data_IF_054372197954
#
_entry.id   IF_054372197954
#
_cell.length_a   1.000
_cell.length_b   1.000
_cell.length_c   1.000
_cell.angle_alpha   90.00
_cell.angle_beta   90.00
_cell.angle_gamma   90.00
#
_symmetry.space_group_name_H-M   'P 1'
#
loop_
_entity.id
_entity.type
_entity.pdbx_description
1 polymer ?
#
# COMPACT_ATOMS: atom_id res chain seq x y z
N UNK A 1 19.63 12.02 0.78
CA UNK A 1 18.59 13.20 0.21
C UNK A 1 18.83 14.66 0.83
N UNK A 2 18.42 15.36 0.10
CA UNK A 2 18.06 17.29 0.20
C UNK A 2 16.51 17.46 0.83
N UNK A 3 16.90 17.78 1.82
CA UNK A 3 15.63 18.90 2.70
C UNK A 3 15.22 20.09 1.38
N UNK A 4 14.00 20.12 1.19
CA UNK A 4 13.58 21.50 0.84
C UNK A 4 12.32 22.09 1.59
N UNK A 5 11.99 23.02 1.81
CA UNK A 5 10.52 23.62 1.97
C UNK A 5 9.87 24.12 1.29
N UNK A 6 8.69 23.94 1.13
CA UNK A 6 7.35 24.41 0.04
C UNK A 6 6.58 25.10 0.25
N UNK A 7 6.61 25.80 2.06
CA UNK A 7 5.83 26.78 2.12
C UNK A 7 7.05 27.62 3.02
N UNK A 8 6.13 28.97 3.45
CA UNK A 8 6.81 29.75 4.63
C UNK A 8 7.43 29.56 5.35
N UNK A 9 8.20 29.82 6.22
CA UNK A 9 9.32 30.11 7.03
C UNK A 9 8.41 29.78 8.13
N UNK A 10 7.61 30.18 8.09
CA UNK A 10 6.36 30.47 10.00
C UNK A 10 6.10 28.97 9.71
N UNK A 11 5.79 28.10 8.40
CA UNK A 11 5.31 26.90 8.74
C UNK A 11 5.89 25.90 8.02
N UNK A 12 7.51 25.29 8.29
CA UNK A 12 7.85 24.74 7.19
C UNK A 12 7.27 23.36 7.01
N UNK A 13 7.24 23.28 5.79
CA UNK A 13 6.93 21.55 5.46
C UNK A 13 8.09 21.42 4.76
N UNK A 14 8.62 20.21 4.75
CA UNK A 14 9.87 19.42 4.68
C UNK A 14 9.69 18.62 3.47
N UNK A 15 9.89 18.82 2.15
CA UNK A 15 10.07 17.35 1.28
C UNK A 15 11.59 16.87 1.09
N UNK A 16 11.34 16.00 0.83
CA UNK A 16 13.16 15.26 0.17
C UNK A 16 13.29 14.67 -1.23
N UNK A 17 14.55 15.37 -1.77
CA UNK A 17 14.46 15.46 -2.69
C UNK A 17 15.77 14.33 -2.62
N UNK A 18 16.44 13.51 -4.19
CA UNK A 18 17.81 12.83 -4.65
C UNK A 18 18.71 13.56 -4.14
N UNK A 19 19.96 13.22 -3.29
CA UNK A 19 20.67 13.82 -3.17
C UNK A 19 21.59 13.69 -4.78
N UNK A 20 21.47 12.94 -5.85
CA UNK A 20 22.17 12.86 -6.85
C UNK A 20 21.76 14.11 -8.00
N UNK A 21 20.65 14.87 -7.36
CA UNK A 21 19.96 16.55 -8.27
C UNK A 21 21.38 17.25 -8.43
N UNK A 22 21.84 17.88 -9.12
CA UNK A 22 22.57 18.93 -9.26
C UNK A 22 22.06 20.18 -8.70
N UNK A 23 22.58 20.97 -8.36
CA UNK A 23 21.96 22.33 -7.81
C UNK A 23 20.75 22.83 -8.58
N UNK A 24 21.27 22.96 -9.93
CA UNK A 24 19.89 23.59 -10.72
C UNK A 24 18.97 22.55 -10.87
N UNK A 25 19.19 21.25 -11.06
CA UNK A 25 18.01 20.44 -10.66
C UNK A 25 16.98 20.45 -9.21
N UNK A 26 17.98 20.83 -8.33
CA UNK A 26 17.21 21.35 -6.74
C UNK A 26 16.50 21.80 -7.37
N UNK A 27 16.64 23.27 -7.87
CA UNK A 27 16.11 24.68 -7.67
C UNK A 27 14.69 24.48 -8.72
N UNK A 28 15.04 23.80 -10.27
CA UNK A 28 13.36 23.40 -10.81
C UNK A 28 12.77 22.56 -9.96
N UNK A 29 13.05 21.57 -9.35
CA UNK A 29 12.38 20.67 -8.65
C UNK A 29 11.35 21.37 -7.78
N UNK A 30 12.02 22.41 -7.02
CA UNK A 30 11.86 22.87 -5.80
C UNK A 30 10.75 23.52 -6.31
N UNK A 31 10.75 24.52 -7.48
CA UNK A 31 9.86 25.32 -7.87
C UNK A 31 8.63 24.75 -8.08
N UNK A 32 8.82 23.52 -9.11
CA UNK A 32 7.85 22.88 -9.22
C UNK A 32 6.70 22.50 -8.18
N UNK A 33 7.55 21.72 -7.19
CA UNK A 33 6.54 21.42 -6.11
C UNK A 33 5.99 22.88 -5.11
N UNK A 34 7.06 24.12 -5.26
CA UNK A 34 6.19 24.99 -4.30
C UNK A 34 4.53 25.54 -4.98
N UNK A 35 5.19 25.43 -6.69
CA UNK A 35 3.58 25.68 -7.33
C UNK A 35 2.62 24.65 -7.57
N UNK A 36 3.17 23.80 -7.20
CA UNK A 36 1.97 22.29 -7.01
C UNK A 36 1.89 21.85 -5.44
N UNK A 37 2.02 22.98 -4.97
CA UNK A 37 1.63 22.78 -3.07
C UNK A 37 0.53 22.17 -2.83
N UNK A 38 -0.32 22.51 -3.63
CA UNK A 38 -2.10 21.39 -3.48
C UNK A 38 -2.43 20.46 -3.66
N UNK A 39 -1.28 19.58 -4.21
CA UNK A 39 -1.23 18.58 -3.82
C UNK A 39 -0.64 17.56 -2.68
N UNK A 40 -0.01 18.64 -2.20
CA UNK A 40 0.17 17.82 -0.30
C UNK A 40 -1.11 18.42 0.26
N UNK A 41 -1.23 17.51 1.11
CA UNK A 41 -2.31 17.67 2.38
C UNK A 41 -1.28 17.73 4.22
N UNK A 42 -1.56 18.25 4.96
CA UNK A 42 -0.96 18.36 5.97
C UNK A 42 -1.44 18.09 7.46
N UNK A 43 -3.23 17.58 6.88
CA UNK A 43 -4.21 17.84 8.23
C UNK A 43 -5.61 16.89 7.48
N UNK A 44 -5.78 16.09 8.12
CA UNK A 44 -7.47 15.81 7.82
C UNK A 44 -8.32 16.24 7.01
N UNK A 45 -8.09 18.13 7.48
CA UNK A 45 -9.16 19.13 7.74
C UNK A 45 -9.02 19.51 6.56
N UNK A 46 -7.55 19.49 5.68
CA UNK A 46 -7.55 20.01 4.38
C UNK A 46 -7.53 18.82 3.27
N UNK A 47 -7.83 17.81 3.36
CA UNK A 47 -8.05 17.04 2.86
C UNK A 47 -9.13 17.26 1.98
N UNK A 48 -9.20 17.23 0.42
CA UNK A 48 -10.12 17.80 -0.45
C UNK A 48 -11.33 16.35 -0.87
N UNK A 49 -10.20 15.32 -0.63
CA UNK A 49 -10.67 13.98 -1.34
C UNK A 49 -11.07 14.20 -2.84
N UNK A 50 -11.15 12.66 -3.52
CA UNK A 50 -11.52 12.44 -4.68
C UNK A 50 -12.82 13.14 -5.30
N UNK A 51 -12.83 13.66 -6.24
CA UNK A 51 -14.32 14.04 -6.77
C UNK A 51 -14.93 13.04 -7.04
N UNK A 52 -16.65 12.64 -6.57
CA UNK A 52 -17.66 11.86 -6.63
C UNK A 52 -17.95 11.16 -7.99
N UNK A 53 -18.00 12.11 -8.30
CA UNK A 53 -18.29 11.76 -10.28
C UNK A 53 -16.98 11.03 -10.98
N UNK A 54 -16.05 10.88 -10.62
CA UNK A 54 -14.64 9.97 -10.66
C UNK A 54 -15.19 8.58 -10.04
N UNK A 55 -15.16 8.72 -9.12
CA UNK A 55 -15.55 7.14 -8.22
C UNK A 55 -16.09 7.61 -7.04
N UNK A 56 -17.27 6.42 -6.43
CA UNK A 56 -17.36 6.50 -5.02
C UNK A 56 -17.09 4.98 -4.65
N UNK A 57 -16.80 4.57 -3.70
CA UNK A 57 -17.10 3.26 -2.79
C UNK A 57 -18.68 2.66 -2.45
N UNK A 58 -18.87 1.48 -3.47
CA UNK A 58 -20.41 1.06 -3.07
C UNK A 58 -19.82 -0.34 -2.49
N UNK A 59 -20.94 -0.71 -1.68
CA UNK A 59 -20.84 -1.98 -0.97
C UNK A 59 -22.16 -2.89 -1.43
N UNK A 60 -22.08 -3.18 -2.31
CA UNK A 60 -22.95 -4.17 -3.06
C UNK A 60 -23.48 -5.73 -2.52
N UNK A 61 -23.93 -6.00 -1.98
CA UNK A 61 -24.71 -6.85 -1.27
C UNK A 61 -25.38 -8.02 -1.91
N UNK A 62 -25.18 -9.22 -1.89
CA UNK A 62 -25.96 -10.05 -2.53
C UNK A 62 -27.36 -10.49 -2.29
N UNK A 63 -28.46 -10.17 -3.59
CA UNK A 63 -29.97 -10.02 -2.46
C UNK A 63 -30.30 -10.79 -1.99
N UNK A 64 -29.62 -11.69 -1.46
CA UNK A 64 -30.14 -12.68 -0.83
C UNK A 64 -29.12 -12.99 0.97
N UNK A 65 -28.34 -11.70 0.55
CA UNK A 65 -27.96 -11.51 2.25
C UNK A 65 -28.45 -10.49 3.10
N UNK A 66 -28.35 -11.37 4.12
CA UNK A 66 -29.32 -11.04 5.32
C UNK A 66 -28.49 -9.86 6.29
N UNK A 67 -28.72 -8.86 6.75
CA UNK A 67 -28.02 -7.82 7.58
C UNK A 67 -27.73 -8.37 9.12
N UNK A 68 -26.03 -8.42 9.70
CA UNK A 68 -25.82 -8.65 10.32
C UNK A 68 -25.87 -7.51 11.52
N UNK A 69 -25.91 -8.08 12.41
CA UNK A 69 -25.20 -7.06 14.14
C UNK A 69 -24.73 -8.00 14.99
N UNK A 70 -23.48 -7.59 14.79
CA UNK A 70 -22.61 -8.06 15.76
C UNK A 70 -22.86 -7.68 17.41
N UNK A 71 -23.23 -9.24 18.06
CA UNK A 71 -23.25 -8.23 19.84
C UNK A 71 -21.70 -7.78 20.42
N UNK A 72 -22.11 -6.01 21.05
CA UNK A 72 -21.34 -5.57 21.48
C UNK A 72 -19.90 -6.41 21.90
N UNK A 73 -18.65 -6.17 21.99
CA UNK A 73 -17.48 -6.99 22.57
C UNK A 73 -17.00 -6.00 24.28
N UNK A 74 -17.19 -6.48 24.94
CA UNK A 74 -16.69 -5.59 25.98
C UNK A 74 -14.96 -5.25 26.05
N UNK A 75 -14.84 -4.13 26.48
CA UNK A 75 -13.62 -3.21 26.07
C UNK A 75 -13.31 -2.79 27.73
N UNK A 76 -12.13 -3.22 27.75
CA UNK A 76 -11.31 -2.79 29.09
C UNK A 76 -11.60 -1.13 29.20
N UNK A 77 -11.52 -0.30 30.13
CA UNK A 77 -11.70 0.92 30.61
C UNK A 77 -10.70 1.97 29.75
N UNK A 78 -9.36 1.71 30.23
CA UNK A 78 -8.39 2.36 29.72
C UNK A 78 -8.48 2.19 28.18
N UNK A 79 -8.80 1.10 27.64
CA UNK A 79 -8.98 1.22 25.91
C UNK A 79 -9.96 1.98 25.50
N UNK A 80 -10.84 1.42 26.31
CA UNK A 80 -12.55 2.47 25.99
C UNK A 80 -11.98 3.58 25.86
N UNK A 81 -11.53 4.24 26.88
CA UNK A 81 -11.16 6.00 26.55
C UNK A 81 -10.22 6.23 25.62
N UNK A 82 -9.27 5.40 25.06
CA UNK A 82 -8.32 5.83 23.92
C UNK A 82 -9.57 5.64 22.74
N UNK A 83 -10.28 4.94 22.85
CA UNK A 83 -11.07 4.31 21.13
C UNK A 83 -12.72 5.72 21.35
N UNK A 84 -12.23 6.26 22.45
CA UNK A 84 -13.72 7.59 22.76
C UNK A 84 -12.29 8.59 22.00
N UNK A 85 -11.31 8.25 22.30
CA UNK A 85 -10.45 9.80 21.69
C UNK A 85 -10.47 9.67 20.42
N UNK A 86 -10.17 8.24 19.83
CA UNK A 86 -9.85 8.53 18.37
C UNK A 86 -11.03 8.49 17.43
N UNK A 87 -12.21 7.72 17.67
CA UNK A 87 -13.89 8.20 17.78
C UNK A 87 -13.90 9.68 17.17
N UNK A 88 -13.67 10.53 18.07
CA UNK A 88 -14.07 11.72 18.29
C UNK A 88 -13.32 12.62 17.34
N UNK A 89 -11.78 12.86 17.40
CA UNK A 89 -11.15 12.80 16.36
C UNK A 89 -11.99 12.49 14.33
N UNK A 90 -12.00 11.32 14.79
CA UNK A 90 -12.61 10.96 12.73
C UNK A 90 -14.23 11.84 13.02
N UNK A 91 -15.07 11.78 14.40
CA UNK A 91 -16.15 12.89 13.87
C UNK A 91 -15.95 14.05 13.48
N UNK A 92 -14.78 14.42 14.06
CA UNK A 92 -14.83 16.31 14.07
C UNK A 92 -14.29 16.29 12.33
N UNK A 93 -13.29 15.40 12.15
CA UNK A 93 -13.04 15.06 10.47
C UNK A 93 -14.03 15.32 9.49
N UNK A 94 -15.58 14.88 9.85
CA UNK A 94 -16.32 14.04 9.44
C UNK A 94 -16.07 12.97 8.92
N UNK A 95 -15.39 12.05 9.13
CA UNK A 95 -15.16 10.95 8.43
C UNK A 95 -16.24 9.74 8.71
N UNK A 96 -16.31 10.01 9.74
CA UNK A 96 -17.51 9.32 10.72
C UNK A 96 -18.98 10.45 10.54
N UNK A 97 -19.99 9.63 11.12
CA UNK A 97 -21.36 10.26 11.48
C UNK A 97 -22.03 8.71 12.55
N UNK A 98 -22.31 10.04 13.27
CA UNK A 98 -23.78 8.61 14.24
C UNK A 98 -24.93 8.08 12.96
N UNK A 99 -24.91 7.14 13.59
CA UNK A 99 -26.29 6.35 12.39
C UNK A 99 -27.31 5.83 13.67
N UNK A 100 -28.55 6.10 13.45
CA UNK A 100 -29.50 5.39 14.03
C UNK A 100 -30.17 3.98 13.42
N UNK A 101 -31.03 2.91 13.83
CA UNK A 101 -31.44 2.17 13.23
C UNK A 101 -30.45 1.41 12.46
N UNK A 102 -29.48 0.99 12.26
CA UNK A 102 -28.74 0.22 10.95
C UNK A 102 -28.94 -1.02 11.39
N UNK A 103 -28.63 -1.48 9.77
CA UNK A 103 -29.15 -2.93 10.32
C UNK A 103 -27.95 -3.82 10.24
N UNK A 104 -26.70 -3.42 9.35
CA UNK A 104 -25.69 -3.53 9.73
C UNK A 104 -24.51 -3.46 11.17
N UNK A 105 -24.01 -4.38 11.72
CA UNK A 105 -23.59 -3.60 13.08
C UNK A 105 -21.74 -4.14 13.27
N UNK A 106 -21.31 -3.77 13.13
CA UNK A 106 -19.54 -4.25 13.29
C UNK A 106 -19.06 -3.98 14.57
N UNK A 107 -18.25 -4.73 14.97
CA UNK A 107 -17.30 -4.35 16.26
C UNK A 107 -15.86 -3.49 15.89
N UNK A 108 -15.47 -2.79 17.33
CA UNK A 108 -14.21 -2.19 16.69
C UNK A 108 -13.29 -3.39 17.21
N UNK A 109 -12.09 -3.30 16.72
CA UNK A 109 -10.91 -4.03 16.85
C UNK A 109 -9.59 -3.05 16.98
N UNK A 110 -9.86 -2.42 18.52
CA UNK A 110 -8.42 -1.71 19.20
C UNK A 110 -7.21 -2.34 19.30
N UNK A 111 -5.64 -1.91 18.19
CA UNK A 111 -4.94 -2.31 18.14
C UNK A 111 -3.61 -0.93 18.97
N UNK A 112 -3.07 -1.74 19.74
CA UNK A 112 -2.22 -1.01 20.68
C UNK A 112 -0.47 -0.80 19.40
N UNK A 113 -0.38 0.04 19.02
CA UNK A 113 1.19 0.15 18.22
C UNK A 113 2.20 0.38 19.42
N UNK A 114 3.63 -0.35 19.14
CA UNK A 114 4.60 -0.55 20.13
C UNK A 114 4.73 1.09 20.51
N UNK A 115 4.29 2.39 20.07
CA UNK A 115 4.26 4.03 20.41
C UNK A 115 3.24 4.01 21.25
N UNK A 116 2.69 3.48 21.82
CA UNK A 116 1.16 3.31 22.82
C UNK A 116 0.25 4.30 22.04
N UNK A 117 -0.16 4.50 20.75
CA UNK A 117 -1.07 5.01 20.45
C UNK A 117 -1.94 3.67 19.80
N UNK A 118 -3.61 4.10 19.97
CA UNK A 118 -4.38 2.85 19.20
C UNK A 118 -4.45 3.57 17.79
N UNK A 119 -4.43 2.11 17.19
CA UNK A 119 -5.50 2.18 16.09
C UNK A 119 -6.88 1.04 15.90
N UNK A 120 -8.02 1.94 16.24
CA UNK A 120 -9.14 1.65 15.20
C UNK A 120 -9.37 0.81 14.33
N UNK A 121 -9.75 -0.62 14.50
CA UNK A 121 -9.60 -1.40 12.91
C UNK A 121 -11.17 -1.93 13.33
N UNK A 122 -12.14 -1.95 12.07
CA UNK A 122 -13.65 -2.66 12.21
C UNK A 122 -13.31 -3.65 11.67
N UNK A 123 -14.14 -4.21 12.43
CA UNK A 123 -14.63 -5.84 11.96
C UNK A 123 -15.78 -6.12 11.02
N UNK A 124 -15.05 -5.96 9.74
CA UNK A 124 -15.95 -5.81 8.79
C UNK A 124 -16.60 -7.06 8.30
N UNK A 125 -16.10 -7.85 8.65
CA UNK A 125 -16.04 -9.51 8.41
C UNK A 125 -17.79 -10.10 7.58
N UNK A 126 -18.57 -9.42 8.48
CA UNK A 126 -20.22 -10.34 7.52
C UNK A 126 -20.41 -9.01 5.95
N UNK A 127 -19.93 -7.86 6.32
CA UNK A 127 -20.39 -7.05 5.18
C UNK A 127 -19.53 -7.22 3.85
N UNK A 128 -18.04 -8.07 4.31
CA UNK A 128 -17.51 -8.23 2.80
C UNK A 128 -17.51 -9.10 2.71
N UNK A 129 -18.44 -10.30 3.63
CA UNK A 129 -19.02 -11.88 2.76
C UNK A 129 -19.88 -11.41 2.21
N UNK A 130 -20.44 -10.78 2.67
CA UNK A 130 -22.12 -10.34 1.58
C UNK A 130 -21.88 -9.77 0.69
N UNK A 131 -20.78 -8.86 -0.05
CA UNK A 131 -20.37 -8.30 -0.87
C UNK A 131 -19.58 -9.30 -1.70
N UNK A 132 -19.96 -9.39 -3.27
CA UNK A 132 -19.48 -10.27 -4.21
C UNK A 132 -18.09 -9.24 -4.14
N UNK A 133 -16.47 -10.53 -5.04
CA UNK A 133 -15.55 -9.79 -5.30
C UNK A 133 -16.03 -9.17 -6.72
N UNK A 134 -15.27 -7.78 -6.56
CA UNK A 134 -15.02 -6.84 -7.81
C UNK A 134 -13.54 -7.27 -8.53
N UNK A 135 -13.29 -7.81 -9.55
CA UNK A 135 -12.93 -8.39 -10.24
C UNK A 135 -12.19 -7.43 -11.23
N UNK A 136 -12.12 -5.92 -10.76
CA UNK A 136 -11.54 -4.91 -11.26
C UNK A 136 -10.12 -5.49 -11.32
N UNK A 137 -9.09 -5.69 -12.48
CA UNK A 137 -8.01 -5.85 -12.62
C UNK A 137 -6.88 -4.81 -11.87
N UNK A 138 -5.93 -5.28 -10.55
CA UNK A 138 -4.87 -4.83 -9.68
C UNK A 138 -3.74 -5.03 -10.81
N UNK A 139 -2.94 -3.98 -11.14
CA UNK A 139 -1.33 -4.41 -12.43
C UNK A 139 -0.86 -5.45 -11.52
N UNK A 140 0.20 -6.14 -11.65
CA UNK A 140 1.24 -7.34 -11.24
C UNK A 140 2.24 -5.92 -10.41
N UNK A 141 2.54 -6.50 -9.05
CA UNK A 141 4.07 -5.72 -8.85
C UNK A 141 4.75 -5.89 -9.71
N UNK A 142 5.37 -7.04 -10.05
CA UNK A 142 6.10 -7.58 -10.96
C UNK A 142 6.40 -6.53 -12.25
N UNK A 143 5.30 -6.27 -13.02
CA UNK A 143 5.10 -5.37 -14.50
C UNK A 143 5.32 -4.21 -14.14
N UNK A 144 5.24 -3.66 -12.49
CA UNK A 144 5.28 -1.92 -12.34
C UNK A 144 6.76 -2.15 -12.15
N UNK A 145 7.38 -3.05 -11.06
CA UNK A 145 8.72 -2.82 -10.88
C UNK A 145 9.56 -3.02 -12.08
N UNK A 146 9.01 -3.85 -12.87
CA UNK A 146 10.29 -4.07 -14.40
C UNK A 146 9.79 -3.00 -15.16
N UNK A 147 8.91 -2.04 -15.31
CA UNK A 147 8.30 -1.20 -16.13
C UNK A 147 9.34 0.24 -15.47
N UNK A 148 9.98 0.04 -14.34
CA UNK A 148 10.69 1.14 -13.45
C UNK A 148 12.33 1.18 -13.70
N UNK A 149 12.50 0.22 -14.97
CA UNK A 149 14.01 -0.37 -15.18
C UNK A 149 14.56 0.94 -16.34
N UNK A 150 15.62 1.52 -16.66
CA UNK A 150 16.35 2.29 -17.40
C UNK A 150 15.47 3.77 -17.69
N UNK A 151 14.92 4.00 -16.67
CA UNK A 151 14.83 5.90 -16.00
C UNK A 151 15.92 5.95 -15.20
N UNK A 152 16.41 7.24 -15.89
CA UNK A 152 17.04 7.99 -15.14
C UNK A 152 16.87 8.71 -13.25
N UNK A 153 15.37 8.98 -13.63
CA UNK A 153 15.37 9.95 -12.42
C UNK A 153 13.42 9.19 -12.27
N UNK A 154 13.15 9.24 -10.92
CA UNK A 154 11.91 8.56 -10.48
C UNK A 154 11.78 9.40 -9.11
N UNK A 155 10.00 9.68 -9.07
CA UNK A 155 9.56 10.21 -7.90
C UNK A 155 8.45 8.95 -6.82
N UNK A 156 8.85 9.13 -5.91
CA UNK A 156 8.23 7.85 -4.86
C UNK A 156 6.81 8.75 -4.18
N UNK A 157 5.49 8.55 -4.73
CA UNK A 157 4.70 9.33 -3.71
C UNK A 157 3.40 8.42 -3.23
N UNK A 158 3.04 8.65 -2.32
CA UNK A 158 2.18 7.98 -1.34
C UNK A 158 0.55 8.94 -1.36
N UNK A 159 -0.46 8.35 -1.79
CA UNK A 159 -2.02 9.18 -1.42
C UNK A 159 -1.90 9.66 0.56
N UNK A 160 -2.46 10.56 0.57
CA UNK A 160 -2.95 10.70 1.92
C UNK A 160 -3.99 10.18 2.47
N UNK A 161 -3.39 9.32 3.82
CA UNK A 161 -4.47 8.46 4.17
C UNK A 161 -5.30 7.56 2.94
N UNK A 162 -4.60 7.59 2.18
CA UNK A 162 -4.93 6.25 1.10
C UNK A 162 -6.29 6.04 0.66
N UNK A 163 -7.26 5.62 1.70
CA UNK A 163 -8.69 4.86 0.94
C UNK A 163 -10.08 5.86 1.55
N UNK A 164 -9.26 7.05 2.48
CA UNK A 164 -10.50 7.93 3.11
C UNK A 164 -10.45 9.11 1.99
N UNK A 165 -9.92 9.25 1.08
CA UNK A 165 -9.87 10.27 -0.02
C UNK A 165 -11.24 9.70 -0.80
N UNK A 166 -11.46 8.48 -0.61
CA UNK A 166 -13.10 8.39 -1.91
C UNK A 166 -13.59 8.64 -1.04
N UNK A 167 -15.24 8.77 -1.14
CA UNK A 167 -16.67 8.55 -0.58
C UNK A 167 -17.11 7.58 -0.61
N UNK A 168 -17.55 6.87 0.26
CA UNK A 168 -18.34 6.18 0.58
C UNK A 168 -19.96 6.49 -0.31
N UNK A 169 -20.50 5.53 -1.18
CA UNK A 169 -21.99 6.09 -1.45
C UNK A 169 -22.75 6.20 -0.82
N UNK A 170 -23.67 7.04 -0.74
CA UNK A 170 -24.91 7.52 0.64
C UNK A 170 -25.80 7.08 1.27
N UNK A 171 -26.41 5.86 0.02
CA UNK A 171 -26.84 4.72 0.00
C UNK A 171 -25.82 3.64 1.10
N UNK A 172 -25.12 3.18 0.98
CA UNK A 172 -24.24 2.36 1.56
C UNK A 172 -23.43 2.51 2.78
N UNK A 173 -23.49 4.01 3.40
CA UNK A 173 -22.39 4.62 4.39
C UNK A 173 -23.24 3.54 5.42
N UNK A 174 -24.58 3.47 5.50
CA UNK A 174 -24.95 2.86 6.87
C UNK A 174 -24.50 1.26 6.70
N UNK A 175 -24.00 0.96 5.66
CA UNK A 175 -23.55 -0.81 5.71
C UNK A 175 -21.93 -0.76 6.53
N UNK A 176 -21.32 0.35 6.58
CA UNK A 176 -19.97 0.14 7.39
C UNK A 176 -20.59 0.48 8.74
N UNK A 177 -21.43 0.60 9.62
CA UNK A 177 -21.93 0.84 11.03
C UNK A 177 -21.09 0.15 11.89
N UNK A 178 -20.48 0.77 13.06
CA UNK A 178 -19.67 -0.09 14.08
C UNK A 178 -20.23 1.04 15.44
N UNK A 179 -20.21 -0.10 16.56
CA UNK A 179 -20.23 -0.17 17.71
C UNK A 179 -19.78 0.32 19.01
N UNK A 180 -19.89 1.03 19.25
CA UNK A 180 -18.81 1.81 20.39
C UNK A 180 -19.56 1.43 22.13
N UNK A 181 -19.52 2.05 23.03
CA UNK A 181 -19.96 2.58 24.71
C UNK A 181 -20.42 3.44 24.21
N UNK A 182 -20.25 4.32 23.38
CA UNK A 182 -20.86 6.01 23.13
C UNK A 182 -21.88 6.12 22.51
N UNK A 183 -22.08 4.48 21.31
CA UNK A 183 -23.49 4.81 20.25
C UNK A 183 -22.42 4.03 19.20
N UNK A 184 -23.28 4.18 17.87
CA UNK A 184 -23.28 3.68 16.85
C UNK A 184 -22.70 4.63 15.70
N UNK A 185 -21.79 4.52 14.71
CA UNK A 185 -21.19 5.67 13.96
C UNK A 185 -21.12 4.46 12.70
N UNK A 186 -21.39 5.29 11.71
CA UNK A 186 -21.03 4.80 10.26
C UNK A 186 -19.92 5.76 9.25
N UNK A 187 -18.90 5.00 8.47
CA UNK A 187 -18.33 5.84 7.73
C UNK A 187 -19.01 6.64 6.38
N UNK A 188 -18.33 7.59 6.46
CA UNK A 188 -19.09 8.80 5.11
C UNK A 188 -17.55 8.22 4.07
N UNK A 189 -16.45 8.37 4.03
CA UNK A 189 -15.01 7.87 3.38
C UNK A 189 -14.87 6.41 3.71
N UNK A 190 -14.35 6.32 2.56
CA UNK A 190 -13.86 4.34 2.84
C UNK A 190 -12.73 3.94 3.16
N UNK A 191 -13.29 3.58 4.38
CA UNK A 191 -12.81 3.14 5.54
C UNK A 191 -11.25 1.74 5.26
N UNK A 192 -10.47 1.88 6.03
CA UNK A 192 -9.54 0.32 5.98
C UNK A 192 -10.52 -1.17 6.25
N UNK A 193 -10.16 -1.94 5.64
CA UNK A 193 -10.97 -3.61 5.78
C UNK A 193 -11.91 -3.50 5.15
N UNK A 194 -12.48 -2.87 4.55
CA UNK A 194 -13.71 -2.89 3.82
C UNK A 194 -12.75 -4.07 2.45
N UNK A 195 -13.76 -4.73 2.23
CA UNK A 195 -13.66 -5.67 0.56
C UNK A 195 -13.83 -4.64 -0.87
N UNK A 196 -13.23 -4.75 -1.64
CA UNK A 196 -13.56 -4.17 -2.88
C UNK A 196 -12.38 -2.76 -3.17
N UNK A 197 -11.83 -2.29 -2.03
CA UNK A 197 -11.41 -0.98 -1.72
C UNK A 197 -9.99 -0.56 -2.31
N UNK A 198 -9.61 -1.93 -2.64
CA UNK A 198 -7.90 -1.34 -3.81
C UNK A 198 -8.57 -1.41 -5.50
N UNK A 199 -9.28 -2.24 -5.54
CA UNK A 199 -10.49 -2.36 -6.77
C UNK A 199 -10.81 -0.97 -7.08
N UNK A 200 -11.63 -0.46 -6.58
CA UNK A 200 -12.14 1.09 -6.29
C UNK A 200 -10.89 1.85 -6.40
N UNK A 201 -9.76 1.88 -5.55
CA UNK A 201 -8.88 3.12 -5.60
C UNK A 201 -8.24 2.99 -6.97
N UNK A 202 -7.79 1.72 -7.35
CA UNK A 202 -7.04 1.08 -8.78
C UNK A 202 -7.91 2.00 -10.00
N UNK A 203 -9.31 2.02 -9.97
CA UNK A 203 -10.14 2.01 -10.88
C UNK A 203 -9.70 3.91 -10.94
N UNK A 204 -10.12 4.40 -9.88
CA UNK A 204 -9.90 5.85 -10.00
C UNK A 204 -8.76 6.10 -10.24
N UNK A 205 -7.42 5.72 -9.98
CA UNK A 205 -6.42 5.93 -10.46
C UNK A 205 -6.07 5.99 -11.70
N UNK A 206 -6.86 4.78 -12.20
CA UNK A 206 -6.25 4.42 -13.93
C UNK A 206 -7.48 5.27 -14.49
N UNK A 207 -8.61 5.60 -13.89
CA UNK A 207 -9.38 6.89 -15.09
C UNK A 207 -8.66 7.96 -14.94
N UNK A 208 -7.28 8.52 -13.54
CA UNK A 208 -6.83 10.07 -14.03
C UNK A 208 -5.88 9.71 -14.55
N UNK A 209 -5.27 9.03 -14.37
CA UNK A 209 -3.69 8.81 -15.71
C UNK A 209 -4.01 7.84 -16.39
N UNK A 210 -4.93 7.51 -17.25
CA UNK A 210 -5.51 6.65 -18.28
C UNK A 210 -4.19 6.68 -19.28
N UNK A 211 -4.21 7.78 -19.86
CA UNK A 211 -3.46 8.33 -21.23
C UNK A 211 -1.20 7.91 -20.86
N UNK A 212 -1.05 8.03 -19.24
CA UNK A 212 -0.22 8.13 -18.87
C UNK A 212 0.40 6.87 -17.90
N UNK A 213 -0.41 6.43 -17.67
CA UNK A 213 0.00 4.99 -17.25
C UNK A 213 1.04 3.83 -17.92
N UNK A 214 2.05 3.64 -17.55
CA UNK A 214 3.34 2.73 -18.15
C UNK A 214 3.87 4.08 -19.05
N UNK A 215 3.78 4.72 -19.33
CA UNK A 215 4.44 5.76 -19.68
C UNK A 215 5.37 6.76 -19.30
N UNK A 216 5.12 7.41 -18.28
CA UNK A 216 5.60 8.27 -17.51
C UNK A 216 4.90 7.97 -15.89
N UNK A 217 3.93 7.48 -15.82
CA UNK A 217 3.60 7.05 -14.20
C UNK A 217 3.02 5.28 -13.69
N UNK A 218 3.29 5.25 -12.98
CA UNK A 218 2.81 4.06 -12.83
C UNK A 218 1.97 4.07 -11.42
N UNK A 219 0.93 3.13 -10.81
CA UNK A 219 0.17 3.23 -10.04
C UNK A 219 -0.57 2.06 -9.48
N UNK A 220 -0.46 1.69 -8.29
CA UNK A 220 -0.71 0.66 -7.24
C UNK A 220 -1.29 1.09 -6.22
N UNK A 221 -2.93 1.24 -5.99
CA UNK A 221 -3.58 1.98 -5.25
C UNK A 221 -3.54 3.15 -4.90
N UNK A 222 -2.46 3.40 -3.53
CA UNK A 222 -2.07 4.54 -3.41
C UNK A 222 -0.91 5.16 -3.33
N UNK A 223 -0.21 3.53 -4.28
CA UNK A 223 1.28 4.38 -4.52
C UNK A 223 1.41 4.32 -5.40
N UNK A 224 2.05 5.61 -5.80
CA UNK A 224 2.52 6.08 -7.35
C UNK A 224 3.96 6.68 -7.47
N UNK A 225 3.91 6.03 -9.05
CA UNK A 225 5.53 6.37 -9.27
C UNK A 225 5.64 7.02 -10.64
N UNK A 226 6.22 8.71 -10.18
CA UNK A 226 6.73 9.21 -11.64
C UNK A 226 8.12 8.85 -12.01
N UNK A 227 8.12 8.37 -13.27
CA UNK A 227 9.61 7.62 -14.16
C UNK A 227 9.44 8.75 -15.10
N UNK A 228 11.10 9.17 -15.62
CA UNK A 228 11.66 9.88 -16.84
C UNK A 228 12.62 9.10 -17.11
N UNK A 229 12.96 8.81 -18.29
CA UNK A 229 14.14 8.32 -19.06
C UNK A 229 15.43 9.64 -18.33
N UNK A 230 15.53 10.55 -19.03
CA UNK A 230 16.61 11.28 -18.43
C UNK A 230 15.87 12.58 -17.55
N UNK A 231 17.10 12.61 -16.65
CA UNK A 231 16.62 13.84 -15.70
C UNK A 231 16.05 15.53 -16.29
N UNK A 232 16.59 15.58 -17.51
CA UNK A 232 15.92 17.06 -17.91
C UNK A 232 14.65 16.83 -18.35
N UNK A 233 13.83 15.68 -18.56
CA UNK A 233 12.08 15.10 -18.45
C UNK A 233 11.52 15.48 -17.25
N UNK A 234 11.87 15.05 -16.12
CA UNK A 234 11.50 14.51 -14.69
C UNK A 234 10.78 16.12 -14.09
N UNK A 235 11.13 16.94 -14.53
CA UNK A 235 10.53 17.92 -14.21
C UNK A 235 8.44 18.45 -14.98
N UNK A 236 9.10 18.35 -15.86
CA UNK A 236 8.05 18.53 -17.13
C UNK A 236 6.78 17.32 -16.67
N UNK A 237 7.45 16.00 -16.35
CA UNK A 237 6.50 14.77 -15.93
C UNK A 237 5.80 15.18 -14.33
N UNK A 238 6.58 15.66 -13.37
CA UNK A 238 6.01 15.94 -12.17
C UNK A 238 5.05 17.16 -12.67
N UNK A 239 5.33 17.93 -12.99
CA UNK A 239 4.43 19.06 -13.53
C UNK A 239 3.06 18.32 -14.24
N UNK A 240 2.94 17.46 -15.30
CA UNK A 240 1.46 16.69 -15.66
C UNK A 240 1.05 16.04 -14.37
N UNK A 241 1.63 15.20 -13.79
CA UNK A 241 0.59 13.71 -12.53
C UNK A 241 0.61 15.01 -11.34
N UNK A 242 1.09 15.79 -11.05
CA UNK A 242 1.05 16.67 -9.98
C UNK A 242 -0.57 17.78 -10.05
N UNK A 243 -0.36 18.58 -11.50
CA UNK A 243 -1.66 18.69 -12.20
C UNK A 243 -3.07 18.25 -12.13
N UNK A 244 -2.26 16.65 -12.76
CA UNK A 244 -3.97 16.11 -12.47
C UNK A 244 -4.26 15.51 -11.16
N UNK A 245 -3.22 15.31 -9.99
CA UNK A 245 -3.69 15.05 -8.74
C UNK A 245 -4.77 16.59 -8.21
N UNK A 246 -4.14 17.77 -8.85
CA UNK A 246 -4.84 18.86 -7.72
C UNK A 246 -6.11 18.74 -8.60
N UNK A 247 -6.51 18.47 -9.86
CA UNK A 247 -7.75 18.54 -10.82
C UNK A 247 -8.53 17.91 -10.33
N UNK A 248 -8.43 16.33 -9.68
CA UNK A 248 -9.15 14.82 -9.53
C UNK A 248 -9.53 15.69 -8.05
N UNK A 249 -8.40 16.17 -7.18
CA UNK A 249 -8.79 16.17 -5.43
C UNK A 249 -7.99 14.88 -5.00
N UNK A 250 -6.67 14.43 -5.56
CA UNK A 250 -6.19 13.82 -4.87
C UNK A 250 -4.53 14.02 -4.47
N UNK A 251 -4.85 13.69 -3.33
CA UNK A 251 -3.50 14.73 -2.37
C UNK A 251 -2.85 13.38 -1.60
N UNK A 252 -1.26 13.84 -1.41
CA UNK A 252 -0.18 13.26 -1.29
C UNK A 252 -0.01 13.69 0.34
N UNK A 253 0.94 12.32 0.36
CA UNK A 253 1.42 12.21 2.07
C UNK A 253 2.98 12.49 2.31
N UNK A 254 3.36 14.40 2.54
CA UNK A 254 4.41 14.63 2.08
C UNK A 254 5.75 14.20 3.19
N UNK A 255 5.15 13.16 4.00
CA UNK A 255 6.38 12.75 4.76
C UNK A 255 7.00 11.14 4.02
N UNK A 256 6.48 10.54 3.38
CA UNK A 256 6.17 9.78 2.53
C UNK A 256 6.64 9.65 1.29
N UNK A 257 6.82 10.91 0.64
CA UNK A 257 6.56 11.55 -0.91
C UNK A 257 8.37 11.50 -0.46
N UNK A 258 9.14 10.75 -2.00
CA UNK A 258 10.43 11.23 -2.06
C UNK A 258 9.94 11.91 -4.15
N UNK A 259 11.08 12.55 -4.23
CA UNK A 259 11.30 13.22 -5.18
C UNK A 259 12.32 13.25 -6.16
N UNK A 260 12.68 12.88 -7.46
CA UNK A 260 13.81 13.26 -8.04
C UNK A 260 15.21 12.18 -7.59
N UNK A 261 14.72 11.34 -7.56
CA UNK A 261 15.99 10.13 -7.30
C UNK A 261 16.11 8.81 -8.09
N UNK A 262 17.46 8.48 -7.91
CA UNK A 262 18.01 7.34 -8.99
C UNK A 262 17.77 6.19 -8.58
N UNK A 263 16.82 5.82 -7.77
CA UNK A 263 16.30 4.74 -7.33
C UNK A 263 15.75 4.59 -5.79
N UNK A 264 14.89 3.62 -5.26
CA UNK A 264 14.44 4.01 -3.98
C UNK A 264 13.53 3.11 -3.36
N UNK A 265 12.75 2.65 -2.46
CA UNK A 265 11.92 1.34 -2.46
C UNK A 265 10.12 1.75 -2.74
N UNK A 266 10.08 0.47 -3.51
CA UNK A 266 8.83 0.41 -4.20
C UNK A 266 7.79 -0.47 -3.85
N UNK A 267 6.79 -0.81 -3.52
CA UNK A 267 6.36 -2.57 -3.44
C UNK A 267 7.08 -3.08 -2.87
N UNK A 268 8.12 -2.86 -1.95
CA UNK A 268 8.84 -4.11 -1.32
C UNK A 268 9.82 -4.17 -1.92
N UNK A 269 10.19 -3.77 -3.06
CA UNK A 269 11.77 -4.02 -3.90
C UNK A 269 11.90 -2.74 -3.53
N UNK A 270 13.49 -2.91 -3.94
CA UNK A 270 14.47 -1.80 -4.19
C UNK A 270 14.67 -1.87 -5.93
N UNK A 271 14.21 -0.58 -6.35
CA UNK A 271 14.59 -0.70 -7.79
C UNK A 271 15.63 1.07 -7.60
N UNK A 272 16.34 0.23 -9.14
CA UNK A 272 17.23 1.33 -9.70
C UNK A 272 17.27 1.31 -10.87
N UNK A 273 18.19 2.29 -11.56
CA UNK A 273 18.47 2.52 -13.15
C UNK A 273 19.17 0.97 -13.41
N UNK A 274 20.37 0.30 -12.39
CA UNK A 274 21.10 -0.86 -12.47
C UNK A 274 19.79 -1.82 -12.60
N UNK A 275 18.29 -1.80 -12.35
CA UNK A 275 17.96 -3.41 -12.00
C UNK A 275 16.94 -3.26 -10.33
N UNK A 276 16.49 -4.16 -10.16
CA UNK A 276 15.44 -4.51 -9.30
C UNK A 276 16.45 -5.49 -8.49
N UNK A 277 16.26 -4.91 -6.86
CA UNK A 277 16.94 -5.53 -5.97
C UNK A 277 16.11 -6.29 -4.52
N UNK A 278 16.37 -7.10 -3.76
CA UNK A 278 15.62 -7.45 -2.71
C UNK A 278 15.31 -6.49 -1.78
N UNK A 279 14.95 -6.02 -1.21
CA UNK A 279 14.52 -5.25 0.26
C UNK A 279 15.80 -6.07 1.36
N UNK A 280 16.55 -5.46 1.65
CA UNK A 280 17.29 -6.12 3.29
C UNK A 280 16.91 -6.14 4.24
N UNK A 281 15.69 -5.51 4.29
CA UNK A 281 14.93 -6.02 5.56
C UNK A 281 14.00 -7.59 5.31
N UNK A 282 13.67 -8.32 4.40
CA UNK A 282 12.52 -9.26 3.68
C UNK A 282 14.26 -10.23 4.02
N UNK A 283 15.28 -9.95 3.29
CA UNK A 283 16.20 -11.02 3.46
C UNK A 283 16.93 -11.42 4.55
N UNK A 284 16.89 -10.19 5.47
CA UNK A 284 16.72 -10.28 7.08
C UNK A 284 16.35 -11.17 7.59
N UNK A 285 15.02 -10.84 7.79
CA UNK A 285 13.43 -11.71 8.20
C UNK A 285 13.80 -13.08 7.79
N UNK A 286 14.38 -13.59 6.78
CA UNK A 286 14.96 -14.83 6.76
C UNK A 286 15.84 -15.35 6.79
N UNK A 287 17.25 -14.75 6.68
CA UNK A 287 18.03 -15.06 7.33
C UNK A 287 18.28 -15.37 9.27
N UNK A 288 17.21 -14.37 10.05
CA UNK A 288 17.34 -14.73 11.34
C UNK A 288 16.14 -15.76 11.52
N UNK A 289 15.68 -16.04 10.66
CA UNK A 289 14.30 -17.68 11.23
C UNK A 289 15.38 -18.54 11.61
N UNK A 290 14.98 -19.53 12.29
CA UNK A 290 15.57 -20.60 12.82
C UNK A 290 14.83 -21.64 12.08
N UNK A 291 14.74 -22.62 12.17
CA UNK A 291 14.26 -24.13 11.30
C UNK A 291 12.91 -23.90 11.83
N UNK A 292 11.53 -24.05 11.46
CA UNK A 292 10.37 -24.41 11.36
C UNK A 292 9.90 -25.41 12.62
N UNK A 293 9.21 -25.62 13.47
CA UNK A 293 8.64 -26.38 14.20
C UNK A 293 7.62 -26.93 14.27
N UNK A 294 6.56 -25.91 13.66
CA UNK A 294 5.05 -26.44 13.18
C UNK A 294 4.49 -25.32 12.33
N UNK A 295 3.63 -26.68 11.60
CA UNK A 295 2.81 -25.72 10.50
C UNK A 295 2.76 -24.47 10.05
N UNK A 296 2.39 -23.85 12.06
CA UNK A 296 2.68 -22.20 11.04
C UNK A 296 3.74 -21.28 11.19
N UNK A 297 4.86 -21.95 11.39
CA UNK A 297 5.99 -21.73 11.23
C UNK A 297 6.62 -21.92 9.82
N UNK A 298 6.07 -23.01 9.21
CA UNK A 298 6.65 -23.62 7.68
C UNK A 298 5.68 -22.66 7.02
N UNK A 299 4.49 -22.40 7.28
CA UNK A 299 3.48 -21.15 6.17
C UNK A 299 4.12 -19.91 6.23
N UNK A 300 5.09 -19.88 7.71
CA UNK A 300 5.15 -18.40 7.73
C UNK A 300 6.49 -18.33 7.10
N UNK A 301 7.83 -19.14 7.17
CA UNK A 301 8.71 -19.37 6.05
C UNK A 301 7.94 -19.34 4.42
N UNK A 302 7.61 -20.08 3.46
CA UNK A 302 7.28 -20.20 2.79
C UNK A 302 6.66 -18.93 2.17
N UNK A 303 5.05 -18.18 3.29
CA UNK A 303 4.91 -16.90 2.73
C UNK A 303 5.93 -15.96 2.87
N UNK A 304 7.14 -15.75 3.74
CA UNK A 304 8.10 -14.83 3.24
C UNK A 304 8.66 -14.86 2.39
N UNK A 305 9.37 -16.33 1.97
CA UNK A 305 9.68 -16.51 0.86
C UNK A 305 8.86 -15.90 -0.48
N UNK A 306 7.71 -16.56 -0.52
CA UNK A 306 6.84 -15.94 -1.95
C UNK A 306 6.83 -14.42 -2.41
N UNK A 307 7.75 -13.63 -1.09
CA UNK A 307 7.93 -12.05 -1.82
C UNK A 307 8.83 -11.83 -2.40
N UNK A 308 10.11 -12.99 -2.24
CA UNK A 308 10.96 -12.48 -3.02
C UNK A 308 11.70 -13.88 -3.93
N UNK A 309 10.77 -14.51 -4.14
CA UNK A 309 10.51 -15.87 -5.00
C UNK A 309 11.37 -15.47 -6.30
N UNK A 310 11.19 -14.79 -6.77
CA UNK A 310 11.59 -14.20 -8.13
C UNK A 310 13.67 -13.89 -7.98
N UNK A 311 14.17 -13.89 -6.97
CA UNK A 311 15.43 -13.78 -6.91
C UNK A 311 15.64 -15.41 -6.40
N UNK A 312 15.36 -16.33 -6.16
CA UNK A 312 15.77 -17.52 -5.39
C UNK A 312 15.67 -18.61 -7.21
N UNK A 313 16.83 -18.98 -7.56
CA UNK A 313 16.40 -19.98 -8.45
C UNK A 313 15.84 -21.32 -7.94
N UNK A 314 15.49 -21.87 -8.93
CA UNK A 314 14.56 -23.21 -8.95
C UNK A 314 13.79 -23.21 -7.57
N UNK A 315 13.43 -22.09 -6.73
CA UNK A 315 13.03 -22.18 -5.33
C UNK A 315 11.82 -23.26 -5.22
N UNK A 316 11.01 -23.39 -6.05
CA UNK A 316 9.99 -24.52 -5.70
C UNK A 316 10.47 -26.29 -6.03
N UNK A 317 11.68 -26.30 -6.64
CA UNK A 317 12.36 -27.71 -6.12
C UNK A 317 12.44 -27.41 -5.28
N UNK A 318 13.53 -26.61 -5.05
CA UNK A 318 14.58 -26.28 -3.46
C UNK A 318 13.83 -26.50 -2.26
N UNK A 319 12.59 -25.77 -1.98
CA UNK A 319 11.60 -25.65 -1.04
C UNK A 319 10.60 -27.51 -1.01
N UNK A 320 10.81 -28.25 -2.16
CA UNK A 320 9.71 -29.00 -2.05
C UNK A 320 9.85 -29.85 -1.02
N UNK A 321 10.98 -30.54 -0.57
CA UNK A 321 10.97 -31.23 0.85
C UNK A 321 9.80 -30.57 1.81
N UNK A 322 10.14 -29.18 2.25
CA UNK A 322 9.19 -28.57 3.05
C UNK A 322 7.86 -27.96 2.52
N UNK A 323 7.72 -28.34 1.71
CA UNK A 323 5.82 -28.27 0.94
C UNK A 323 5.54 -29.13 1.15
N UNK A 324 6.26 -30.69 1.29
CA UNK A 324 5.67 -32.15 1.47
C UNK A 324 5.04 -31.93 2.98
N UNK A 325 5.44 -30.79 3.81
CA UNK A 325 5.20 -31.20 5.31
C UNK A 325 4.25 -30.79 5.90
N UNK A 326 3.65 -30.04 4.89
CA UNK A 326 1.99 -29.16 4.65
C UNK A 326 1.32 -30.25 4.07
N UNK A 327 1.29 -31.29 3.54
CA UNK A 327 0.38 -32.25 2.70
C UNK A 327 -0.54 -32.82 3.95
N UNK A 328 -1.84 -33.29 3.63
CA UNK A 328 -2.42 -33.90 4.42
C UNK A 328 -2.46 -35.12 5.13
N UNK A 329 -1.43 -36.25 4.68
CA UNK A 329 -0.86 -37.08 5.17
C UNK A 329 0.22 -37.09 5.88
N UNK A 330 0.98 -36.19 5.75
CA UNK A 330 2.54 -36.31 6.50
C UNK A 330 2.54 -36.03 7.49
N UNK A 331 3.34 -36.70 8.63
CA UNK A 331 3.74 -35.77 10.17
C UNK A 331 4.79 -35.25 9.68
N UNK A 332 4.91 -33.50 10.77
CA UNK A 332 4.90 -32.61 10.56
C UNK A 332 6.78 -33.15 11.55
N UNK A 333 7.53 -33.81 10.74
CA UNK A 333 8.92 -34.37 11.25
C UNK A 333 9.92 -33.83 9.97
N UNK A 334 10.61 -32.44 11.03
CA UNK A 334 11.91 -31.63 10.22
C UNK A 334 12.68 -32.26 9.84
N UNK A 335 13.29 -33.10 8.68
CA UNK A 335 14.06 -33.67 8.70
C UNK A 335 15.38 -33.44 7.97
N UNK A 336 16.37 -33.82 7.75
CA UNK A 336 17.44 -33.73 7.40
C UNK A 336 17.82 -32.60 6.17
N UNK A 337 16.76 -33.31 5.08
CA UNK A 337 16.14 -32.71 3.98
C UNK A 337 15.66 -31.12 3.50
N UNK A 338 14.41 -31.19 4.72
CA UNK A 338 14.26 -29.82 4.87
C UNK A 338 15.05 -29.21 5.66
N UNK A 339 15.89 -29.24 6.56
CA UNK A 339 17.05 -28.29 7.00
C UNK A 339 17.97 -27.83 5.69
N UNK A 340 18.55 -29.04 4.74
CA UNK A 340 19.18 -28.55 3.85
C UNK A 340 18.49 -27.48 2.62
N UNK A 341 17.34 -27.69 2.64
CA UNK A 341 16.63 -26.76 1.80
C UNK A 341 16.13 -25.55 2.48
N UNK A 342 16.12 -25.10 3.25
CA UNK A 342 16.31 -24.17 4.89
C UNK A 342 17.46 -23.57 3.96
N UNK A 343 18.60 -24.12 4.33
CA UNK A 343 19.79 -23.54 4.68
C UNK A 343 20.27 -23.09 3.00
N UNK A 344 20.01 -24.35 2.15
CA UNK A 344 20.26 -23.76 0.99
C UNK A 344 19.42 -21.93 0.22
N UNK A 345 18.70 -21.63 0.80
CA UNK A 345 17.60 -20.69 0.62
C UNK A 345 18.26 -19.42 1.00
N UNK A 346 18.60 -19.64 2.24
CA UNK A 346 19.90 -18.71 3.09
C UNK A 346 20.85 -17.83 2.64
N UNK A 347 21.42 -19.34 1.96
CA UNK A 347 23.03 -19.20 1.06
C UNK A 347 22.37 -18.21 0.39
N UNK A 348 21.49 -18.38 -1.02
CA UNK A 348 20.92 -17.61 -2.32
C UNK A 348 20.38 -16.06 -1.48
N UNK A 349 20.29 -16.29 -0.43
CA UNK A 349 20.01 -14.67 0.02
C UNK A 349 21.18 -14.20 0.75
N UNK A 350 22.33 -14.55 0.41
CA UNK A 350 23.53 -13.81 0.99
C UNK A 350 24.07 -13.12 -0.11
N UNK A 351 23.78 -13.94 -1.33
CA UNK A 351 24.58 -12.65 -2.24
C UNK A 351 22.72 -12.71 -3.37
N UNK A 352 21.78 -11.98 -3.38
CA UNK A 352 20.62 -12.14 -4.52
C UNK A 352 21.08 -11.66 -5.66
N UNK A 353 20.74 -11.97 -6.73
CA UNK A 353 21.11 -11.38 -7.94
C UNK A 353 20.46 -10.01 -8.13
N UNK A 354 20.93 -9.38 -9.02
CA UNK A 354 20.10 -7.85 -9.09
C UNK A 354 19.26 -8.40 -10.20
N UNK A 355 17.78 -8.25 -10.69
CA UNK A 355 16.90 -8.51 -11.74
C UNK A 355 17.15 -7.40 -12.80
N UNK A 356 17.26 -7.90 -14.09
CA UNK A 356 16.75 -6.94 -15.06
C UNK A 356 15.48 -7.60 -16.05
N UNK A 357 14.79 -6.36 -16.48
CA UNK A 357 13.29 -6.80 -17.00
C UNK A 357 14.06 -7.00 -18.41
N UNK A 358 13.01 -7.87 -19.18
CA UNK A 358 13.52 -7.80 -20.74
C UNK A 358 13.43 -6.57 -21.20
N UNK A 359 15.07 -6.91 -22.34
CA UNK A 359 15.34 -5.65 -23.07
C UNK A 359 15.07 -6.32 -24.71
N UNK A 360 14.17 -5.69 -25.28
CA UNK A 360 14.42 -5.86 -26.93
C UNK A 360 15.21 -6.01 -27.75
N UNK A 361 16.51 -5.42 -26.95
CA UNK A 361 17.58 -5.33 -27.46
C UNK A 361 18.43 -6.56 -27.51
N UNK A 362 18.12 -7.59 -27.16
CA UNK A 362 18.76 -8.76 -26.14
C UNK A 362 18.17 -10.08 -26.60
N UNK A 363 18.72 -10.80 -27.10
CA UNK A 363 18.65 -12.38 -26.85
C UNK A 363 17.86 -13.12 -25.52
N UNK A 364 16.44 -13.56 -25.21
CA UNK A 364 15.85 -13.81 -23.85
C UNK A 364 16.64 -15.86 -24.17
N UNK A 365 17.42 -16.08 -23.42
CA UNK A 365 17.83 -17.02 -23.25
C UNK A 365 17.12 -17.97 -21.80
N UNK A 366 16.66 -19.18 -22.25
CA UNK A 366 16.01 -20.03 -21.25
C UNK A 366 17.28 -21.24 -20.93
N UNK A 367 17.63 -21.08 -19.86
CA UNK A 367 18.12 -22.37 -19.29
C UNK A 367 17.38 -23.15 -18.71
N UNK A 368 16.86 -24.46 -19.20
CA UNK A 368 16.17 -25.30 -18.51
C UNK A 368 16.90 -26.96 -17.90
#
# INVERSE_FOLDING_TARGET
MIDINIRMEEEPKILKLGSSLTPEEVEIHTQILKEHQKSFTFSYKEMTGIAPHITVHNLITKPDAKPIKQKSRPMKPKVALMVKEEVMKLLQVGFIKPVDYSQWVSNIVPILKKNGKIHICIDFWDINKACPKDDFPLPSIDVIIDATTGFELLSLMDGFSGYNQIKISKEDQAKTTFITPWGTYCYVVMPFGLKNVGATYQRAMTYIFHDLIHKIVESYIDDLLAKARKHCNHPEVLHIILSGLIEYGVTLNLEKCVFGVTGGKLLGYIISSRGIDVDPAKIWAVLEMVPPSDESGIRYFLGKLGAIQRFIPDLTFVIHPINNLLKKDYSIDWMEECNEAFEVVKRFLLSPPTLMPPRSDHPLILYS
#
